data_IF_561834012416
#
_entry.id   IF_561834012416
#
_cell.length_a   1.000
_cell.length_b   1.000
_cell.length_c   1.000
_cell.angle_alpha   90.00
_cell.angle_beta   90.00
_cell.angle_gamma   90.00
#
_symmetry.space_group_name_H-M   'P 1'
#
loop_
_entity.id
_entity.type
_entity.pdbx_description
1 polymer ?
#
# COMPACT_ATOMS: atom_id res chain seq x y z
N UNK A 1 31.78 -1.16 -9.91
CA UNK A 1 32.32 -0.68 -8.78
C UNK A 1 31.11 0.02 -7.28
N UNK A 2 31.17 -1.05 -6.34
CA UNK A 2 30.14 -0.54 -5.40
C UNK A 2 28.69 -0.10 -5.28
N UNK A 3 28.02 -0.72 -4.60
CA UNK A 3 26.48 -1.06 -4.05
C UNK A 3 26.01 0.17 -2.63
N UNK A 4 25.30 0.41 -2.98
CA UNK A 4 24.56 1.43 -2.02
C UNK A 4 22.85 1.20 -2.22
N UNK A 5 22.72 0.36 -1.37
CA UNK A 5 21.89 -0.40 -0.23
C UNK A 5 20.98 1.37 0.52
N UNK A 6 20.07 0.69 0.52
CA UNK A 6 19.27 1.03 1.31
C UNK A 6 19.00 1.99 2.78
N UNK A 7 18.29 3.07 3.23
CA UNK A 7 18.11 3.19 4.38
C UNK A 7 16.69 3.21 4.84
N UNK A 8 16.05 2.33 5.08
CA UNK A 8 14.94 2.30 6.22
C UNK A 8 15.11 2.73 7.13
N UNK A 9 14.29 3.97 7.34
CA UNK A 9 14.08 4.94 8.45
C UNK A 9 14.09 3.79 9.79
N UNK A 10 15.23 3.46 10.39
CA UNK A 10 15.65 3.29 11.82
C UNK A 10 15.16 3.94 12.80
N UNK A 11 13.96 4.17 13.62
CA UNK A 11 13.80 4.85 14.78
C UNK A 11 14.87 3.90 16.24
N UNK A 12 16.02 5.03 16.74
CA UNK A 12 16.67 5.04 17.64
C UNK A 12 15.90 4.88 18.79
N UNK A 13 16.00 3.64 19.63
CA UNK A 13 15.40 3.74 20.86
C UNK A 13 16.61 3.89 21.37
N UNK A 14 17.19 4.98 22.59
CA UNK A 14 18.16 5.20 23.36
C UNK A 14 17.68 4.33 24.55
N UNK A 15 18.32 3.07 25.00
CA UNK A 15 18.53 2.64 26.39
C UNK A 15 20.16 2.89 26.98
N UNK A 16 19.44 4.47 27.86
CA UNK A 16 20.84 4.33 28.75
C UNK A 16 20.70 2.53 30.29
N UNK A 17 22.07 2.24 29.94
CA UNK A 17 22.31 1.12 31.04
C UNK A 17 22.79 1.99 31.71
N UNK A 18 22.48 2.01 33.19
CA UNK A 18 23.62 1.97 34.52
C UNK A 18 23.66 0.91 34.79
N UNK A 19 24.99 0.70 35.32
CA UNK A 19 25.38 -0.14 35.94
C UNK A 19 25.94 0.14 37.28
N UNK A 20 24.57 -1.05 38.22
CA UNK A 20 25.27 -0.39 39.47
C UNK A 20 25.45 -2.03 40.15
N UNK A 21 26.54 -2.28 40.49
CA UNK A 21 26.47 -3.74 40.92
C UNK A 21 26.36 -3.39 43.14
N UNK A 22 25.85 -4.61 43.75
CA UNK A 22 25.74 -4.49 44.73
C UNK A 22 26.14 -5.84 44.94
N UNK A 23 27.14 -6.10 46.06
CA UNK A 23 27.00 -7.43 46.61
C UNK A 23 25.94 -7.94 47.67
N UNK A 24 25.50 -9.28 47.96
CA UNK A 24 24.60 -9.40 49.40
C UNK A 24 24.58 -10.81 49.31
N UNK A 25 25.44 -11.35 50.30
CA UNK A 25 25.42 -12.88 50.27
C UNK A 25 24.44 -13.05 51.19
N UNK A 26 22.97 -13.73 51.67
CA UNK A 26 23.51 -14.84 52.52
C UNK A 26 22.25 -16.27 52.33
N UNK A 27 22.87 -17.46 52.33
CA UNK A 27 22.72 -18.70 52.90
C UNK A 27 21.07 -18.96 53.22
N UNK A 28 20.57 -20.13 52.78
CA UNK A 28 20.33 -21.59 53.50
C UNK A 28 18.46 -21.19 54.15
N UNK A 29 17.75 -22.09 53.87
CA UNK A 29 16.70 -23.50 54.70
C UNK A 29 16.01 -24.00 54.27
N UNK A 30 16.14 -24.97 54.13
CA UNK A 30 15.78 -26.72 54.04
C UNK A 30 13.80 -25.61 54.25
N UNK A 31 13.22 -26.66 53.56
CA UNK A 31 12.16 -27.63 53.97
C UNK A 31 11.69 -28.95 52.92
N UNK A 32 11.82 -30.05 53.37
CA UNK A 32 11.55 -31.69 52.97
C UNK A 32 9.96 -31.35 53.14
N UNK A 33 9.05 -31.33 52.06
CA UNK A 33 7.61 -32.10 53.01
C UNK A 33 6.60 -33.33 51.72
N UNK A 34 7.21 -34.53 52.41
CA UNK A 34 7.09 -35.28 51.58
C UNK A 34 5.25 -35.68 51.59
N UNK A 35 4.62 -35.62 50.79
CA UNK A 35 3.29 -36.52 50.27
C UNK A 35 3.30 -37.28 49.64
N UNK A 36 3.13 -38.59 49.83
CA UNK A 36 2.86 -39.51 48.78
C UNK A 36 1.63 -39.71 49.57
N UNK A 37 0.67 -39.81 48.00
CA UNK A 37 -0.10 -41.11 47.94
C UNK A 37 -0.56 -41.54 46.77
N UNK A 38 -0.94 -42.74 46.16
CA UNK A 38 -0.76 -42.88 44.78
C UNK A 38 -2.82 -43.31 44.38
N UNK A 39 -3.11 -42.65 43.54
CA UNK A 39 -4.08 -43.14 42.85
C UNK A 39 -4.08 -42.87 41.40
N UNK A 40 -3.80 -44.25 41.02
CA UNK A 40 -4.08 -44.57 39.49
C UNK A 40 -5.37 -44.58 39.12
N UNK A 41 -5.21 -43.34 37.92
CA UNK A 41 -6.73 -43.77 37.22
C UNK A 41 -5.61 -43.83 35.55
N UNK A 42 -6.22 -44.72 35.02
CA UNK A 42 -5.67 -45.47 33.41
C UNK A 42 -6.32 -44.72 32.48
N UNK A 43 -5.71 -43.47 31.95
CA UNK A 43 -5.86 -42.85 30.98
C UNK A 43 -5.48 -43.39 29.83
N UNK A 44 -6.43 -43.58 28.75
CA UNK A 44 -6.30 -44.25 27.14
C UNK A 44 -5.48 -43.56 26.87
N UNK A 45 -4.21 -43.80 26.42
CA UNK A 45 -3.02 -42.94 25.46
C UNK A 45 -4.00 -43.14 24.14
N UNK A 46 -4.52 -41.38 24.18
CA UNK A 46 -5.04 -41.09 23.00
C UNK A 46 -3.99 -41.08 22.30
N UNK A 47 -3.94 -41.83 21.27
CA UNK A 47 -3.14 -41.54 19.88
C UNK A 47 -3.38 -40.05 19.04
N UNK A 48 -2.38 -38.91 19.94
CA UNK A 48 -2.40 -37.72 19.26
C UNK A 48 -1.80 -37.76 18.10
N UNK A 49 -2.88 -38.13 17.00
CA UNK A 49 -2.14 -38.18 15.56
C UNK A 49 -1.46 -36.77 15.37
N UNK A 50 -0.40 -36.78 15.91
CA UNK A 50 0.96 -35.75 15.31
C UNK A 50 0.53 -35.33 13.84
N UNK A 51 0.04 -35.32 13.49
CA UNK A 51 -0.18 -33.75 11.92
C UNK A 51 0.63 -32.86 12.59
N UNK A 52 2.23 -32.79 12.18
CA UNK A 52 2.78 -31.49 11.78
C UNK A 52 2.14 -30.59 11.77
N UNK A 53 1.97 -29.81 12.57
CA UNK A 53 0.81 -28.55 11.76
C UNK A 53 1.20 -27.54 10.64
N UNK A 54 0.10 -27.90 10.06
CA UNK A 54 0.25 -27.19 8.50
C UNK A 54 0.75 -25.69 8.44
N UNK A 55 1.52 -25.78 8.06
CA UNK A 55 2.16 -23.88 7.98
C UNK A 55 1.09 -23.25 8.03
N UNK A 56 0.57 -22.00 8.26
CA UNK A 56 -0.09 -20.60 8.38
C UNK A 56 0.27 -20.61 6.53
N UNK A 57 -1.05 -20.23 6.04
CA UNK A 57 -0.73 -19.86 4.49
C UNK A 57 -1.78 -18.87 4.08
N UNK A 58 -1.67 -17.52 3.58
CA UNK A 58 -3.03 -16.96 2.85
C UNK A 58 -3.06 -17.19 0.93
N UNK A 59 -3.89 -17.56 0.17
CA UNK A 59 -4.20 -17.55 -0.78
C UNK A 59 -5.56 -16.34 -1.47
N UNK A 60 -5.23 -15.63 -2.55
CA UNK A 60 -6.16 -15.22 -3.18
C UNK A 60 -6.53 -15.21 -4.10
N UNK A 61 -8.40 -15.38 -4.97
CA UNK A 61 -8.23 -15.25 -6.16
C UNK A 61 -8.75 -13.91 -6.87
N UNK A 62 -8.78 -13.50 -8.31
CA UNK A 62 -9.53 -12.83 -8.78
C UNK A 62 -10.49 -13.07 -9.69
N UNK A 63 -11.36 -12.32 -9.36
CA UNK A 63 -12.36 -12.47 -10.47
C UNK A 63 -13.01 -11.00 -10.83
N UNK A 64 -12.91 -10.86 -12.56
CA UNK A 64 -13.71 -9.54 -12.85
C UNK A 64 -14.96 -9.69 -12.79
N UNK A 65 -15.33 -8.24 -12.42
CA UNK A 65 -16.80 -8.28 -12.12
C UNK A 65 -17.48 -7.48 -13.00
N UNK A 66 -17.72 -7.49 -14.74
CA UNK A 66 -17.56 -6.57 -15.29
C UNK A 66 -16.08 -6.11 -15.53
N UNK A 67 -15.99 -4.85 -16.59
CA UNK A 67 -14.66 -4.12 -17.01
C UNK A 67 -14.44 -3.22 -16.12
N UNK A 68 -15.04 -2.65 -15.32
CA UNK A 68 -14.11 -1.85 -14.29
C UNK A 68 -14.33 -2.47 -12.68
N UNK A 69 -14.47 -3.59 -12.32
CA UNK A 69 -14.48 -4.13 -10.86
C UNK A 69 -13.80 -5.37 -10.86
N UNK A 70 -12.93 -5.36 -9.85
CA UNK A 70 -11.99 -6.89 -9.41
C UNK A 70 -12.59 -7.23 -7.73
N UNK A 71 -13.06 -8.22 -7.86
CA UNK A 71 -13.70 -9.03 -6.92
C UNK A 71 -12.22 -9.74 -6.16
N UNK A 72 -11.33 -9.43 -5.13
CA UNK A 72 -10.68 -10.80 -4.55
C UNK A 72 -11.40 -11.55 -3.90
N UNK A 73 -11.50 -13.01 -4.13
CA UNK A 73 -11.57 -13.94 -3.14
C UNK A 73 -10.15 -14.11 -1.75
N UNK A 74 -9.93 -13.87 -0.86
CA UNK A 74 -9.16 -14.28 0.00
C UNK A 74 -9.32 -15.48 1.00
N UNK A 75 -8.18 -16.39 1.21
CA UNK A 75 -8.71 -17.48 2.43
C UNK A 75 -7.22 -17.72 3.28
N UNK A 76 -7.48 -18.26 4.12
CA UNK A 76 -6.36 -18.41 4.96
C UNK A 76 -6.98 -19.93 5.84
N UNK A 77 -6.00 -20.93 6.31
CA UNK A 77 -5.88 -21.69 7.53
C UNK A 77 -5.60 -20.94 8.78
N UNK A 78 -5.43 -19.94 8.96
CA UNK A 78 -5.57 -19.27 10.69
C UNK A 78 -6.96 -19.37 10.75
N UNK A 79 -7.13 -19.86 12.39
CA UNK A 79 -8.67 -19.70 12.54
C UNK A 79 -9.17 -18.31 13.13
N UNK A 80 -10.69 -18.33 13.60
CA UNK A 80 -10.97 -16.97 13.78
C UNK A 80 -11.15 -15.72 12.95
N UNK A 81 -10.95 -14.95 13.56
CA UNK A 81 -11.21 -13.48 12.99
C UNK A 81 -10.07 -12.90 12.68
N UNK A 82 -9.23 -12.43 11.35
CA UNK A 82 -8.80 -11.96 11.21
C UNK A 82 -8.67 -10.80 9.71
N UNK A 83 -7.57 -9.68 9.65
CA UNK A 83 -8.04 -8.80 8.61
C UNK A 83 -6.31 -8.96 7.96
N UNK A 84 -7.01 -8.51 6.71
CA UNK A 84 -5.55 -8.91 5.92
C UNK A 84 -5.77 -7.24 4.39
N UNK A 85 -4.42 -6.81 4.44
CA UNK A 85 -3.80 -6.02 3.32
C UNK A 85 -3.83 -6.55 2.22
N UNK A 86 -5.19 -5.86 1.55
CA UNK A 86 -5.28 -6.79 0.29
C UNK A 86 -5.00 -5.55 -0.44
N UNK A 87 -4.40 -5.76 -1.63
CA UNK A 87 -4.19 -4.73 -2.78
C UNK A 87 -4.04 -5.10 -4.40
N UNK A 88 -4.11 -4.57 -5.69
CA UNK A 88 -3.30 -4.44 -6.71
C UNK A 88 -2.60 -3.24 -7.17
N UNK A 89 -1.49 -3.72 -7.71
CA UNK A 89 -0.38 -2.56 -8.17
C UNK A 89 0.11 -3.00 -9.59
N UNK A 90 0.38 -1.99 -10.38
CA UNK A 90 1.02 -2.49 -11.73
C UNK A 90 2.38 -2.90 -11.09
N UNK A 91 2.44 -4.11 -12.30
CA UNK A 91 3.72 -5.03 -11.87
C UNK A 91 5.12 -4.10 -12.47
N UNK A 92 6.03 -4.34 -12.04
CA UNK A 92 7.41 -4.18 -12.44
C UNK A 92 7.60 -2.62 -12.23
N UNK A 93 7.01 -2.22 -11.62
CA UNK A 93 7.13 -0.22 -10.79
C UNK A 93 8.22 -0.31 -10.24
N UNK A 94 8.91 0.23 -10.61
CA UNK A 94 10.56 0.57 -9.77
C UNK A 94 10.31 1.41 -8.11
N UNK A 95 11.28 1.44 -7.36
CA UNK A 95 10.89 1.71 -6.12
C UNK A 95 10.60 3.29 -5.69
N UNK A 96 11.18 4.16 -6.82
CA UNK A 96 10.83 5.69 -6.83
C UNK A 96 9.44 6.42 -7.88
N UNK A 97 9.16 5.17 -8.68
CA UNK A 97 7.87 5.30 -9.35
C UNK A 97 6.63 5.86 -8.55
N UNK A 98 5.72 6.64 -9.22
CA UNK A 98 4.46 6.65 -8.29
C UNK A 98 3.62 5.62 -8.54
N UNK A 99 3.67 5.53 -6.92
CA UNK A 99 2.91 3.78 -6.85
C UNK A 99 1.25 3.87 -7.90
N UNK A 100 0.66 3.06 -8.94
CA UNK A 100 -0.17 2.57 -9.46
C UNK A 100 -0.88 1.89 -8.67
N UNK A 101 -2.35 1.82 -8.27
CA UNK A 101 -3.18 0.77 -7.63
C UNK A 101 -3.65 0.89 -7.14
N UNK A 102 -4.13 0.13 -6.24
CA UNK A 102 -5.40 0.02 -5.12
C UNK A 102 -5.27 -0.35 -3.93
N UNK A 103 -5.14 -0.67 -2.98
CA UNK A 103 -5.11 -1.45 -1.18
C UNK A 103 -6.64 -0.90 -0.72
N UNK A 104 -6.93 -2.02 0.06
CA UNK A 104 -7.85 -2.18 1.24
C UNK A 104 -7.29 -3.09 2.26
N UNK A 105 -8.37 -2.76 3.53
CA UNK A 105 -8.53 -4.51 4.19
C UNK A 105 -9.02 -4.98 3.95
N UNK A 106 -9.39 -5.96 4.56
CA UNK A 106 -10.14 -7.18 3.61
C UNK A 106 -10.31 -8.61 5.35
N UNK A 107 -11.58 -8.22 6.03
CA UNK A 107 -11.83 -8.89 7.24
C UNK A 107 -12.21 -10.47 6.55
N UNK A 108 -11.53 -11.44 7.13
CA UNK A 108 -11.86 -12.80 7.14
C UNK A 108 -12.52 -13.06 8.41
N UNK A 109 -13.46 -14.35 8.12
CA UNK A 109 -13.91 -14.74 9.20
C UNK A 109 -13.85 -16.04 8.74
N UNK A 110 -13.32 -17.08 9.97
CA UNK A 110 -13.18 -18.43 9.71
C UNK A 110 -12.31 -18.56 8.48
N UNK A 111 -11.47 -18.01 8.23
CA UNK A 111 -10.54 -18.28 7.18
C UNK A 111 -10.79 -17.71 5.41
N UNK A 112 -11.89 -17.35 5.46
CA UNK A 112 -12.39 -16.86 4.35
C UNK A 112 -13.14 -15.08 4.04
N UNK A 113 -12.61 -14.16 3.30
CA UNK A 113 -13.10 -12.93 3.45
C UNK A 113 -13.07 -12.26 1.52
N UNK A 114 -13.71 -11.42 1.68
CA UNK A 114 -13.43 -10.71 0.13
C UNK A 114 -13.44 -8.70 0.01
N UNK A 115 -12.88 -8.82 -0.88
CA UNK A 115 -12.61 -7.40 -1.20
C UNK A 115 -12.95 -7.46 -2.80
N UNK A 116 -13.51 -5.74 -2.91
CA UNK A 116 -14.12 -5.53 -4.27
C UNK A 116 -13.43 -3.76 -4.42
N UNK A 117 -12.27 -3.72 -5.57
CA UNK A 117 -11.91 -2.87 -6.32
C UNK A 117 -12.49 -2.09 -7.06
N UNK A 118 -13.09 -0.58 -7.37
CA UNK A 118 -13.27 -0.25 -8.32
C UNK A 118 -11.66 -0.06 -9.40
N UNK A 119 -11.32 -0.57 -10.74
CA UNK A 119 -10.31 -0.37 -11.43
C UNK A 119 -10.35 0.45 -12.54
N UNK A 120 -11.77 1.71 -12.80
CA UNK A 120 -12.38 2.06 -13.99
C UNK A 120 -11.25 2.88 -13.98
N UNK A 121 -10.38 3.66 -13.34
CA UNK A 121 -9.16 4.87 -13.36
C UNK A 121 -7.96 3.94 -13.17
N UNK A 122 -7.44 2.71 -13.62
CA UNK A 122 -6.32 2.52 -13.22
C UNK A 122 -5.85 1.88 -14.84
N UNK A 123 -4.65 2.43 -15.54
CA UNK A 123 -4.11 2.14 -16.97
C UNK A 123 -4.16 0.26 -16.80
N UNK A 124 -4.59 0.18 -18.51
CA UNK A 124 -4.59 -0.95 -19.08
C UNK A 124 -2.45 -1.69 -18.79
N UNK A 125 -2.63 -3.14 -18.34
CA UNK A 125 -1.38 -3.24 -18.48
C UNK A 125 -1.63 -4.80 -17.05
N UNK A 126 -0.61 -5.48 -16.79
CA UNK A 126 0.04 -6.54 -16.09
C UNK A 126 0.02 -5.88 -14.53
N UNK A 127 -0.73 -6.72 -13.66
CA UNK A 127 -0.86 -6.25 -12.21
C UNK A 127 -0.19 -6.69 -11.51
N UNK A 128 0.09 -6.80 -10.37
CA UNK A 128 0.35 -7.87 -9.28
C UNK A 128 -0.85 -8.02 -8.13
N UNK A 129 -1.90 -8.85 -7.85
CA UNK A 129 -2.79 -8.94 -6.55
C UNK A 129 -1.21 -9.49 -5.38
N UNK A 130 -1.65 -8.37 -4.65
CA UNK A 130 -0.94 -9.07 -3.26
C UNK A 130 -2.00 -9.12 -2.18
N UNK A 131 -1.83 -10.33 -1.40
CA UNK A 131 -2.36 -9.92 0.12
C UNK A 131 -1.31 -10.16 1.00
N UNK A 132 -1.37 -9.62 2.31
CA UNK A 132 -0.02 -9.69 3.70
C UNK A 132 -1.00 -9.48 4.10
N UNK A 133 -0.62 -10.72 5.69
CA UNK A 133 -0.90 -10.61 6.98
C UNK A 133 -0.14 -9.89 7.91
N UNK A 134 -0.43 -9.26 8.91
CA UNK A 134 0.59 -8.62 9.83
C UNK A 134 0.21 -9.13 11.02
N UNK A 135 0.58 -9.62 12.08
CA UNK A 135 0.18 -10.51 13.18
C UNK A 135 0.20 -9.05 14.30
N UNK A 136 1.00 -8.29 14.05
CA UNK A 136 0.81 -6.77 14.78
C UNK A 136 0.06 -6.25 14.77
N UNK A 137 -1.58 -6.24 13.62
CA UNK A 137 -2.41 -5.60 13.92
C UNK A 137 -3.92 -6.70 13.20
N UNK A 138 -3.19 -7.49 12.56
CA UNK A 138 -4.11 -8.14 11.61
C UNK A 138 -5.19 -9.40 12.91
N UNK A 139 -5.06 -9.37 13.88
CA UNK A 139 -5.78 -10.60 14.67
C UNK A 139 -6.88 -9.82 14.88
N UNK A 140 -8.14 -10.28 15.14
CA UNK A 140 -9.58 -9.58 15.52
C UNK A 140 -10.48 -10.08 16.73
N UNK A 141 -9.85 -11.32 16.78
CA UNK A 141 -10.95 -12.22 18.31
C UNK A 141 -9.21 -12.71 19.20
N UNK A 142 -9.78 -13.28 20.33
CA UNK A 142 -8.74 -13.99 20.77
C UNK A 142 -8.21 -15.24 20.49
N UNK A 143 -9.28 -15.82 20.09
CA UNK A 143 -9.07 -17.55 18.89
C UNK A 143 -8.05 -17.36 17.68
N UNK A 144 -8.22 -16.16 16.88
CA UNK A 144 -7.28 -16.06 15.98
C UNK A 144 -5.22 -15.51 16.22
N UNK A 145 -5.48 -15.43 17.84
CA UNK A 145 -4.50 -14.76 18.42
C UNK A 145 -3.94 -16.07 19.39
N UNK A 146 -4.30 -16.98 19.82
CA UNK A 146 -4.03 -18.23 20.09
C UNK A 146 -3.50 -18.98 18.69
N UNK A 147 -3.68 -18.76 18.08
CA UNK A 147 -2.88 -19.36 16.79
C UNK A 147 -1.42 -19.71 16.91
N UNK A 148 -0.62 -18.63 17.23
CA UNK A 148 0.48 -18.86 17.70
C UNK A 148 1.04 -18.19 15.95
N UNK A 149 0.53 -17.36 15.34
CA UNK A 149 0.74 -17.06 14.10
C UNK A 149 1.55 -15.42 14.45
N UNK A 150 3.38 -15.77 14.55
CA UNK A 150 3.82 -14.47 14.96
C UNK A 150 5.14 -13.75 13.54
N UNK A 151 4.72 -14.26 12.45
CA UNK A 151 5.93 -14.06 11.23
C UNK A 151 4.08 -13.21 10.27
N UNK A 152 5.02 -12.25 9.68
CA UNK A 152 4.41 -12.04 8.31
C UNK A 152 3.87 -12.93 7.10
N UNK A 153 2.94 -13.11 6.62
CA UNK A 153 2.43 -14.12 5.96
C UNK A 153 1.84 -13.20 4.11
N UNK A 154 2.43 -13.41 3.07
CA UNK A 154 2.45 -12.53 2.04
C UNK A 154 1.90 -13.94 0.58
N UNK A 155 1.01 -13.38 0.22
CA UNK A 155 0.80 -13.93 -1.22
C UNK A 155 0.68 -13.18 -2.14
N UNK A 156 1.12 -13.40 -3.46
CA UNK A 156 1.43 -13.03 -4.49
C UNK A 156 0.97 -13.15 -6.01
N UNK A 157 0.20 -12.97 -6.71
CA UNK A 157 -0.35 -13.82 -8.58
C UNK A 157 -0.25 -12.03 -9.53
N UNK A 158 -0.15 -12.70 -10.26
CA UNK A 158 -0.06 -11.71 -11.67
C UNK A 158 -1.78 -11.27 -11.90
N UNK A 159 -2.36 -10.68 -13.04
CA UNK A 159 -3.61 -10.24 -13.51
C UNK A 159 -3.39 -9.44 -14.78
N UNK A 160 -3.97 -9.42 -15.59
CA UNK A 160 -4.23 -8.50 -17.11
C UNK A 160 -5.87 -7.56 -16.58
N UNK A 161 -5.02 -6.48 -16.48
CA UNK A 161 -6.31 -4.95 -16.58
C UNK A 161 -6.52 -4.66 -17.52
N UNK A 162 -7.69 -3.98 -18.62
CA UNK A 162 -7.91 -2.76 -19.05
C UNK A 162 -8.36 -2.04 -18.87
N UNK A 163 -9.15 -1.37 -17.52
CA UNK A 163 -8.74 -0.36 -17.04
C UNK A 163 -9.73 0.79 -17.74
N UNK A 164 -8.85 2.00 -17.58
CA UNK A 164 -9.40 3.25 -18.03
C UNK A 164 -8.90 2.99 -19.80
N UNK A 165 -8.27 2.51 -20.54
CA UNK A 165 -7.94 1.63 -21.84
C UNK A 165 -6.48 2.55 -22.10
N UNK A 166 -6.00 3.27 -21.24
CA UNK A 166 -4.42 4.29 -21.49
C UNK A 166 -3.35 2.86 -21.22
N UNK A 167 -2.44 3.34 -22.09
CA UNK A 167 -1.42 2.40 -21.16
C UNK A 167 -0.42 2.64 -20.00
N UNK A 168 -0.29 1.93 -19.53
CA UNK A 168 0.67 1.80 -18.58
C UNK A 168 2.09 3.64 -18.34
N UNK A 169 2.56 3.49 -19.71
CA UNK A 169 3.60 3.88 -20.03
C UNK A 169 2.77 5.02 -20.27
N UNK A 170 2.12 5.55 -20.49
CA UNK A 170 1.38 6.94 -20.93
C UNK A 170 0.78 7.85 -19.46
N UNK A 171 0.21 6.43 -18.96
CA UNK A 171 0.24 6.79 -17.31
C UNK A 171 1.17 7.41 -16.44
N UNK A 172 2.00 6.44 -16.54
CA UNK A 172 3.67 6.63 -15.30
C UNK A 172 4.13 8.01 -16.46
N UNK A 173 4.32 8.09 -17.20
CA UNK A 173 4.83 9.63 -18.05
C UNK A 173 3.64 10.86 -17.70
N UNK A 174 2.04 10.42 -17.48
CA UNK A 174 1.48 11.70 -16.87
C UNK A 174 1.97 12.07 -15.74
N UNK A 175 1.85 11.18 -14.90
CA UNK A 175 2.04 11.26 -13.05
C UNK A 175 3.22 11.95 -12.92
N UNK A 176 4.18 11.25 -13.36
CA UNK A 176 5.69 12.30 -13.48
C UNK A 176 5.69 14.14 -13.78
N UNK A 177 4.71 13.83 -14.86
CA UNK A 177 4.41 15.09 -15.05
C UNK A 177 3.63 15.84 -14.50
N UNK A 178 2.70 15.55 -13.85
CA UNK A 178 1.96 15.86 -13.04
C UNK A 178 2.55 16.77 -11.41
N UNK A 179 3.27 15.62 -11.32
CA UNK A 179 4.17 15.44 -9.99
C UNK A 179 5.17 16.81 -10.02
N UNK A 180 5.83 16.94 -11.23
CA UNK A 180 6.68 17.69 -12.12
C UNK A 180 6.35 19.27 -11.83
N UNK A 181 5.34 19.65 -12.35
CA UNK A 181 4.06 20.24 -11.83
C UNK A 181 3.81 21.04 -10.50
N UNK A 182 3.72 20.42 -9.92
CA UNK A 182 3.38 20.49 -8.55
C UNK A 182 4.00 20.69 -7.87
N UNK A 183 5.28 20.33 -7.57
CA UNK A 183 6.43 20.69 -7.09
C UNK A 183 7.29 22.03 -7.61
N UNK A 184 7.36 22.34 -8.74
CA UNK A 184 8.00 23.23 -9.75
C UNK A 184 7.45 24.33 -9.86
N UNK A 185 5.84 24.28 -9.98
CA UNK A 185 5.58 25.48 -10.24
C UNK A 185 4.66 25.91 -9.42
N UNK A 186 4.99 27.46 -9.10
CA UNK A 186 4.47 28.09 -8.32
C UNK A 186 3.66 29.33 -8.90
N UNK A 187 2.52 29.89 -8.06
CA UNK A 187 1.93 31.25 -8.62
C UNK A 187 3.14 32.77 -9.18
N UNK A 188 3.41 33.38 -10.19
CA UNK A 188 4.34 34.16 -10.35
C UNK A 188 5.11 33.66 -11.29
N UNK A 189 5.69 32.32 -11.61
CA UNK A 189 6.41 31.57 -12.29
C UNK A 189 6.41 32.23 -13.87
N UNK A 190 7.76 31.88 -14.60
CA UNK A 190 7.37 32.78 -15.66
C UNK A 190 6.67 31.96 -16.68
N UNK A 191 5.65 32.25 -17.37
CA UNK A 191 5.40 32.06 -18.84
C UNK A 191 5.95 31.48 -20.34
N UNK A 192 6.97 30.14 -19.96
CA UNK A 192 7.73 30.37 -21.38
C UNK A 192 6.93 29.60 -22.26
N UNK A 193 6.22 29.64 -23.25
CA UNK A 193 5.68 28.66 -24.57
C UNK A 193 6.51 27.77 -25.18
N UNK A 194 7.82 27.93 -25.15
CA UNK A 194 8.78 27.37 -25.58
C UNK A 194 8.94 26.36 -24.54
N UNK A 195 9.42 26.84 -23.26
CA UNK A 195 9.73 25.29 -22.52
C UNK A 195 8.71 24.73 -21.94
N UNK A 196 7.62 24.98 -21.98
CA UNK A 196 6.16 24.24 -22.08
C UNK A 196 5.82 23.15 -23.38
N UNK A 197 5.75 23.53 -24.30
CA UNK A 197 5.83 23.16 -25.49
C UNK A 197 6.87 21.84 -25.22
N UNK A 198 8.04 22.25 -25.31
CA UNK A 198 8.94 21.29 -25.54
C UNK A 198 8.93 20.04 -24.41
N UNK A 199 8.46 20.74 -23.41
CA UNK A 199 8.52 19.46 -22.23
C UNK A 199 7.38 18.47 -22.41
N UNK A 200 6.08 19.52 -22.68
CA UNK A 200 4.89 18.26 -22.46
C UNK A 200 4.27 18.49 -23.70
N UNK A 201 4.35 19.06 -24.75
CA UNK A 201 3.96 19.08 -26.04
C UNK A 201 2.81 20.16 -26.33
N UNK A 202 1.92 20.01 -27.33
CA UNK A 202 0.68 20.90 -27.56
C UNK A 202 -0.16 21.05 -26.71
N UNK A 203 -0.93 21.86 -26.39
CA UNK A 203 -1.75 22.34 -25.10
C UNK A 203 -3.23 22.74 -25.99
N UNK A 204 -4.24 22.61 -25.78
CA UNK A 204 -5.43 23.10 -25.77
C UNK A 204 -6.02 24.37 -24.98
N UNK A 205 -6.18 25.80 -26.05
CA UNK A 205 -6.86 26.44 -24.98
C UNK A 205 -8.44 26.32 -25.11
N UNK A 206 -8.73 27.20 -24.14
CA UNK A 206 -10.11 27.26 -24.17
C UNK A 206 -11.11 28.45 -23.21
N UNK A 207 -11.97 28.60 -23.57
CA UNK A 207 -12.34 30.69 -23.11
C UNK A 207 -12.68 30.05 -21.16
N UNK A 208 -11.96 31.09 -20.84
CA UNK A 208 -12.01 31.39 -19.47
C UNK A 208 -12.93 32.53 -19.27
N UNK A 209 -14.03 31.47 -17.90
CA UNK A 209 -15.41 31.80 -17.37
C UNK A 209 -15.64 32.69 -16.54
N UNK A 210 -15.10 32.60 -15.67
CA UNK A 210 -14.70 33.29 -13.89
C UNK A 210 -14.11 34.72 -14.15
N UNK A 211 -13.16 34.89 -14.80
CA UNK A 211 -12.16 36.11 -14.72
C UNK A 211 -12.22 36.76 -16.41
N UNK A 212 -11.58 37.60 -16.37
CA UNK A 212 -11.31 38.54 -17.46
C UNK A 212 -10.22 37.84 -18.64
N UNK A 213 -10.77 37.79 -19.21
CA UNK A 213 -10.62 36.79 -20.65
C UNK A 213 -9.20 37.35 -21.46
N UNK A 214 -8.94 38.99 -21.51
CA UNK A 214 -8.54 39.52 -22.14
C UNK A 214 -6.66 39.57 -21.48
N UNK A 215 -6.93 39.09 -20.17
CA UNK A 215 -5.77 38.81 -19.41
C UNK A 215 -5.29 37.54 -18.74
N UNK A 216 -6.27 36.79 -18.88
CA UNK A 216 -6.33 35.38 -18.00
C UNK A 216 -6.06 34.45 -19.57
N UNK A 217 -5.46 33.10 -19.28
CA UNK A 217 -5.66 32.27 -20.41
C UNK A 217 -5.68 30.79 -19.90
N UNK A 218 -6.41 29.61 -20.42
CA UNK A 218 -6.36 28.27 -19.73
C UNK A 218 -5.57 27.98 -20.95
N UNK A 219 -4.87 27.27 -20.60
CA UNK A 219 -4.01 25.82 -21.67
C UNK A 219 -3.88 24.33 -20.85
N UNK A 220 -5.04 23.76 -21.39
CA UNK A 220 -5.12 22.22 -21.59
C UNK A 220 -3.65 21.80 -22.31
N UNK A 221 -3.33 20.82 -21.04
CA UNK A 221 -2.10 19.78 -21.67
C UNK A 221 -2.54 18.48 -21.59
N UNK A 222 -3.34 17.54 -22.44
CA UNK A 222 -3.70 16.51 -22.71
C UNK A 222 -2.69 15.26 -21.82
N UNK A 223 -1.46 15.34 -22.70
CA UNK A 223 -0.17 14.64 -21.91
C UNK A 223 -0.29 14.80 -20.18
N UNK A 224 -0.86 15.57 -19.91
CA UNK A 224 -0.86 15.99 -18.70
C UNK A 224 -2.06 15.60 -17.33
N UNK A 225 -3.27 15.52 -18.66
CA UNK A 225 -4.47 15.67 -17.91
C UNK A 225 -4.72 16.86 -16.87
N UNK A 226 -3.98 18.16 -17.64
CA UNK A 226 -3.89 19.06 -16.42
C UNK A 226 -4.02 20.47 -17.16
N UNK A 227 -4.52 21.75 -16.62
CA UNK A 227 -4.31 23.08 -17.02
C UNK A 227 -3.95 23.88 -16.78
N UNK A 228 -2.88 24.42 -17.03
CA UNK A 228 -1.93 25.92 -16.49
C UNK A 228 -2.98 27.38 -17.36
N UNK A 229 -2.87 27.99 -15.64
CA UNK A 229 -3.48 29.29 -16.21
C UNK A 229 -2.71 30.27 -16.08
N UNK A 230 -2.65 30.95 -17.09
CA UNK A 230 -2.08 32.02 -17.14
C UNK A 230 -2.53 33.50 -16.94
N UNK A 231 -1.61 34.28 -16.81
CA UNK A 231 -2.36 35.93 -16.65
C UNK A 231 -1.19 36.62 -17.94
N UNK A 232 -1.56 36.65 -19.11
CA UNK A 232 -1.31 36.96 -20.39
C UNK A 232 -0.77 38.24 -20.54
N UNK A 233 -0.73 39.18 -19.48
CA UNK A 233 -0.61 40.36 -19.25
C UNK A 233 0.52 40.74 -18.95
N UNK A 234 0.92 39.49 -17.76
CA UNK A 234 2.12 39.70 -16.85
C UNK A 234 3.43 38.72 -17.47
N UNK A 235 3.18 37.76 -18.16
CA UNK A 235 3.10 36.63 -18.86
C UNK A 235 4.02 35.95 -17.98
N UNK A 236 2.86 35.46 -16.40
CA UNK A 236 2.99 34.60 -15.60
C UNK A 236 2.15 33.58 -15.36
N UNK A 237 2.48 32.28 -14.88
CA UNK A 237 1.52 31.60 -14.50
C UNK A 237 0.68 31.76 -13.09
N UNK A 238 -0.87 31.87 -13.01
CA UNK A 238 -1.26 32.61 -11.64
C UNK A 238 -1.48 30.92 -11.14
N UNK A 239 -1.86 30.06 -11.65
CA UNK A 239 -2.37 28.62 -10.89
C UNK A 239 -2.44 27.25 -12.06
N UNK A 240 -2.51 26.19 -11.57
CA UNK A 240 -2.75 24.71 -12.27
C UNK A 240 -3.95 24.41 -11.67
N UNK A 241 -4.45 23.30 -12.25
CA UNK A 241 -5.71 22.32 -12.15
C UNK A 241 -5.32 21.25 -12.71
N UNK A 242 -5.96 19.97 -12.16
CA UNK A 242 -5.95 18.72 -12.78
C UNK A 242 -7.37 18.83 -13.88
N UNK A 243 -7.06 18.17 -14.53
CA UNK A 243 -8.12 18.08 -15.71
C UNK A 243 -8.11 19.08 -16.62
N UNK A 244 -8.97 19.25 -17.30
CA UNK A 244 -10.00 20.42 -18.10
C UNK A 244 -10.67 21.32 -17.29
N UNK A 245 -10.03 21.60 -16.03
CA UNK A 245 -10.30 22.56 -15.58
C UNK A 245 -9.51 23.46 -15.58
N UNK A 246 -10.43 24.92 -15.90
CA UNK A 246 -10.19 26.44 -15.89
C UNK A 246 -10.67 27.54 -14.89
N UNK A 247 -10.23 28.50 -15.33
CA UNK A 247 -10.77 29.95 -14.81
C UNK A 247 -11.95 30.00 -15.60
#
# INVERSE_FOLDING_TARGET
>A
MSFSEFHFIKTLFIVVLVSGALVGCDTSNYSLSSGSDPSSNNIAEQETDSHSPEAYSISASSQKLGNNKILLKLATNIPGTIELMAGISLADQAPDDILIGKNGRARLVNGKGQVTFNVSDLPSGKYNVKAAFYPRWGFKDEESKLSGVDENLEYKHSISLTGSGEPAESANQRNEGQAWVMENITMGSEWDPGFWKNRFGQWNEFPVTTRNPDITSNYYFESLDMTIIVNSFKNEITTWRMGRDGL
#
